data_IF_954555730535
#
_entry.id   IF_954555730535
#
_cell.length_a   1.000
_cell.length_b   1.000
_cell.length_c   1.000
_cell.angle_alpha   90.00
_cell.angle_beta   90.00
_cell.angle_gamma   90.00
#
_symmetry.space_group_name_H-M   'P 1'
#
loop_
_entity.id
_entity.type
_entity.pdbx_description
1 polymer ?
#
# COMPACT_ATOMS: atom_id res chain seq x y z
N UNK A 1 57.09 14.62 6.49
CA UNK A 1 55.82 14.69 7.22
C UNK A 1 54.74 14.74 6.45
N UNK A 2 54.32 13.16 5.96
CA UNK A 2 53.04 13.54 5.41
C UNK A 2 51.81 13.49 6.55
N UNK A 3 50.84 14.36 6.38
CA UNK A 3 49.44 14.29 6.52
C UNK A 3 48.80 13.92 6.24
N UNK A 4 48.21 12.66 6.87
CA UNK A 4 47.17 11.70 6.43
C UNK A 4 46.14 12.77 6.81
N UNK A 5 45.19 12.79 5.75
CA UNK A 5 43.45 13.42 5.62
C UNK A 5 42.84 12.33 5.82
N UNK A 6 42.41 12.05 7.25
CA UNK A 6 41.48 11.04 7.24
C UNK A 6 40.13 11.67 6.99
N UNK A 7 39.22 11.26 5.39
CA UNK A 7 37.77 12.05 5.16
C UNK A 7 36.97 11.00 5.47
N UNK A 8 36.40 11.37 7.18
CA UNK A 8 35.33 11.05 7.57
C UNK A 8 33.76 11.41 6.80
N UNK A 9 33.73 10.02 5.96
CA UNK A 9 31.83 9.87 5.48
C UNK A 9 31.46 10.22 6.22
N UNK A 10 30.19 10.71 6.51
CA UNK A 10 29.31 11.03 6.96
C UNK A 10 27.92 10.40 6.35
N UNK A 11 27.75 8.65 6.58
CA UNK A 11 26.77 8.50 5.68
C UNK A 11 25.47 9.00 6.31
N UNK A 12 24.84 9.78 5.64
CA UNK A 12 23.17 10.36 6.32
C UNK A 12 22.30 8.91 5.80
N UNK A 13 22.37 8.13 6.35
CA UNK A 13 21.55 7.36 6.07
C UNK A 13 19.98 7.87 6.09
N UNK A 14 19.80 8.49 5.11
CA UNK A 14 18.20 8.83 5.01
C UNK A 14 17.34 7.02 4.44
N UNK A 15 16.65 6.71 5.26
CA UNK A 15 16.08 5.70 5.39
C UNK A 15 14.66 6.41 4.85
N UNK A 16 15.28 6.69 2.89
CA UNK A 16 13.97 6.34 2.17
C UNK A 16 13.42 5.30 2.24
N UNK A 17 11.71 5.23 2.95
CA UNK A 17 11.12 4.02 2.80
C UNK A 17 11.27 4.10 1.30
N UNK A 18 12.18 2.51 0.93
CA UNK A 18 12.21 2.72 -0.76
C UNK A 18 10.70 1.72 -0.99
N UNK A 19 10.57 1.77 -1.96
CA UNK A 19 9.44 1.38 -2.64
C UNK A 19 10.14 -0.28 -3.29
N UNK A 20 9.67 -1.16 -3.03
CA UNK A 20 10.25 -2.46 -3.30
C UNK A 20 9.37 -3.47 -4.15
N UNK A 21 9.50 -3.58 -5.40
CA UNK A 21 8.96 -4.59 -6.43
C UNK A 21 9.59 -6.10 -5.60
N UNK A 22 8.82 -6.86 -5.07
CA UNK A 22 9.12 -7.84 -4.43
C UNK A 22 9.54 -9.34 -5.81
N UNK A 23 8.68 -9.45 -6.70
CA UNK A 23 8.36 -10.35 -7.74
C UNK A 23 7.83 -9.96 -8.89
N UNK A 24 7.64 -10.30 -10.33
CA UNK A 24 6.54 -10.48 -10.90
C UNK A 24 6.23 -9.10 -11.66
N UNK A 25 5.40 -8.69 -11.86
CA UNK A 25 5.15 -7.63 -12.91
C UNK A 25 3.24 -7.21 -12.34
N UNK A 26 3.28 -5.51 -12.80
CA UNK A 26 2.26 -5.21 -12.51
C UNK A 26 1.48 -4.45 -13.76
N UNK A 27 1.47 -5.32 -14.70
CA UNK A 27 1.28 -4.65 -16.05
C UNK A 27 -0.02 -5.64 -15.87
N UNK A 28 -0.95 -4.78 -16.44
CA UNK A 28 -2.80 -5.27 -16.64
C UNK A 28 -3.35 -5.59 -17.98
N UNK A 29 -3.28 -6.64 -18.42
CA UNK A 29 -4.16 -6.50 -20.19
C UNK A 29 -4.57 -5.22 -20.65
N UNK A 30 -4.39 -5.50 -22.10
CA UNK A 30 -4.99 -3.83 -22.70
C UNK A 30 -6.42 -3.84 -23.00
N UNK A 31 -6.98 -4.33 -22.49
CA UNK A 31 -8.49 -4.62 -22.20
C UNK A 31 -9.02 -4.20 -20.93
N UNK A 32 -8.03 -4.26 -20.02
CA UNK A 32 -8.33 -4.01 -18.74
C UNK A 32 -8.18 -2.81 -17.79
N UNK A 33 -9.42 -2.14 -17.43
CA UNK A 33 -9.74 -0.92 -17.43
C UNK A 33 -9.95 -0.83 -15.98
N UNK A 34 -9.96 -1.46 -15.27
CA UNK A 34 -10.63 -1.32 -13.69
C UNK A 34 -9.75 -2.22 -12.63
N UNK A 35 -9.08 -1.54 -11.58
CA UNK A 35 -8.14 -2.12 -11.28
C UNK A 35 -8.92 -2.13 -9.40
N UNK A 36 -9.83 -3.06 -8.93
CA UNK A 36 -10.40 -3.48 -8.25
C UNK A 36 -9.21 -3.10 -6.65
N UNK A 37 -9.22 -2.59 -5.40
CA UNK A 37 -8.38 -2.54 -4.46
C UNK A 37 -9.09 -3.63 -3.04
N UNK A 38 -8.58 -3.90 -2.74
CA UNK A 38 -9.27 -4.50 -1.15
C UNK A 38 -8.03 -5.06 -0.23
N UNK A 39 -8.34 -5.54 0.96
CA UNK A 39 -7.84 -6.29 2.01
C UNK A 39 -7.15 -7.53 2.38
N UNK A 40 -6.42 -7.79 2.91
CA UNK A 40 -6.07 -9.27 3.16
C UNK A 40 -4.92 -8.83 4.39
N UNK A 41 -5.97 -9.02 5.60
CA UNK A 41 -5.34 -9.28 6.72
C UNK A 41 -5.03 -10.80 7.43
N UNK A 42 -5.29 -11.54 7.01
CA UNK A 42 -5.46 -12.95 7.59
C UNK A 42 -4.26 -13.42 8.22
N UNK A 43 -2.78 -12.77 7.72
CA UNK A 43 -1.65 -12.99 8.12
C UNK A 43 -1.38 -11.63 8.74
N UNK A 44 -1.84 -11.00 9.08
CA UNK A 44 -1.38 -9.92 9.91
C UNK A 44 -0.87 -9.51 11.24
N UNK A 45 -0.40 -9.21 12.01
CA UNK A 45 0.35 -9.54 13.14
C UNK A 45 -0.38 -7.68 13.82
N UNK A 46 -1.36 -7.35 14.70
CA UNK A 46 -1.73 -6.44 14.95
C UNK A 46 -0.95 -6.27 16.18
N UNK A 47 -0.55 -4.96 16.65
CA UNK A 47 0.08 -4.53 17.96
C UNK A 47 1.33 -5.61 18.20
N UNK A 48 1.72 -5.96 17.45
CA UNK A 48 2.99 -6.83 17.79
C UNK A 48 1.99 -8.63 18.50
N UNK A 49 0.93 -8.64 18.42
CA UNK A 49 0.64 -9.66 19.56
C UNK A 49 -0.80 -10.10 18.86
N UNK A 50 -1.77 -9.67 18.12
CA UNK A 50 -3.28 -9.65 17.89
C UNK A 50 -3.43 -10.46 16.06
N UNK A 51 -4.50 -11.07 16.21
CA UNK A 51 -4.81 -11.51 15.10
C UNK A 51 -6.00 -10.62 14.53
N UNK A 52 -6.49 -10.31 13.36
CA UNK A 52 -7.47 -9.29 12.82
C UNK A 52 -8.58 -9.20 13.82
N UNK A 53 -9.21 -10.70 14.13
CA UNK A 53 -10.20 -10.96 14.93
C UNK A 53 -10.15 -10.24 16.44
N UNK A 54 -8.92 -10.69 17.22
CA UNK A 54 -9.14 -9.92 18.20
C UNK A 54 -8.45 -8.99 18.13
N UNK A 55 -8.48 -8.51 17.19
CA UNK A 55 -8.21 -7.07 16.82
C UNK A 55 -9.37 -6.12 16.96
N UNK A 56 -10.43 -6.58 16.07
CA UNK A 56 -11.55 -6.21 16.02
C UNK A 56 -12.52 -6.25 16.90
N UNK A 57 -12.18 -7.59 17.90
CA UNK A 57 -13.00 -7.58 19.28
C UNK A 57 -12.24 -6.26 20.23
N UNK A 58 -10.91 -5.72 20.30
CA UNK A 58 -10.88 -4.74 20.95
C UNK A 58 -11.06 -3.34 20.45
N UNK A 59 -10.93 -3.18 19.06
CA UNK A 59 -11.53 -2.10 18.52
C UNK A 59 -12.97 -1.85 17.89
N UNK A 60 -13.81 -2.94 18.03
CA UNK A 60 -15.16 -2.57 17.81
C UNK A 60 -15.25 -2.07 16.21
N UNK A 61 -16.30 -0.85 15.92
CA UNK A 61 -16.56 -0.49 14.50
C UNK A 61 -15.15 0.48 14.47
N UNK A 62 -14.16 1.41 15.24
CA UNK A 62 -13.51 1.81 14.84
C UNK A 62 -12.49 1.36 13.52
N UNK A 63 -12.07 -0.32 13.87
CA UNK A 63 -11.82 -1.15 12.88
C UNK A 63 -12.02 -1.26 11.24
N UNK A 64 -13.27 -1.35 11.13
CA UNK A 64 -14.07 -1.23 9.96
C UNK A 64 -14.31 0.16 9.46
N UNK A 65 -14.14 0.98 10.22
CA UNK A 65 -14.53 2.15 9.52
C UNK A 65 -13.17 2.65 9.41
N UNK A 66 -11.83 2.52 9.96
CA UNK A 66 -10.69 2.82 9.30
C UNK A 66 -10.11 2.15 8.44
N UNK A 67 -10.43 0.98 8.21
CA UNK A 67 -10.13 0.23 6.63
C UNK A 67 -10.71 1.13 5.69
N UNK A 68 -12.36 1.15 6.07
CA UNK A 68 -13.11 1.46 4.74
C UNK A 68 -12.28 2.82 4.30
N UNK A 69 -11.99 4.26 5.49
CA UNK A 69 -11.51 5.39 5.13
C UNK A 69 -9.75 5.46 4.34
N UNK A 70 -9.22 4.46 4.82
CA UNK A 70 -7.78 4.33 4.52
C UNK A 70 -7.79 3.37 3.10
N UNK A 71 -8.41 2.61 2.30
CA UNK A 71 -8.64 2.01 1.64
C UNK A 71 -9.38 3.41 0.15
N UNK A 72 -10.23 4.17 0.55
CA UNK A 72 -10.96 4.44 0.02
C UNK A 72 -9.43 6.32 -0.50
N UNK A 73 -8.50 6.37 0.63
CA UNK A 73 -7.97 7.48 0.71
C UNK A 73 -6.51 6.92 -0.04
N UNK A 74 -6.44 5.73 -0.53
CA UNK A 74 -5.05 4.94 -0.96
C UNK A 74 -6.11 4.99 -2.69
N UNK A 75 -7.16 4.88 -2.71
CA UNK A 75 -7.96 4.42 -4.34
C UNK A 75 -8.00 6.27 -4.87
N UNK A 76 -8.39 6.91 -4.25
CA UNK A 76 -8.44 8.86 -4.44
C UNK A 76 -6.80 8.95 -5.14
N UNK A 77 -5.58 8.61 -3.94
CA UNK A 77 -4.32 9.18 -4.17
C UNK A 77 -3.67 8.14 -5.38
N UNK A 78 -4.25 7.19 -5.42
CA UNK A 78 -4.01 6.05 -6.74
C UNK A 78 -4.25 6.64 -7.55
N UNK A 79 -5.84 7.17 -8.10
CA UNK A 79 -6.49 7.63 -8.93
C UNK A 79 -5.61 8.90 -10.04
N UNK A 80 -4.85 9.77 -8.74
CA UNK A 80 -4.55 11.07 -8.74
C UNK A 80 -2.87 10.55 -9.57
N UNK A 81 -2.45 9.85 -9.85
CA UNK A 81 -1.50 9.31 -9.99
C UNK A 81 -1.47 8.21 -11.48
N UNK A 82 -2.32 7.38 -11.64
CA UNK A 82 -2.98 7.00 -13.00
C UNK A 82 -3.84 7.44 -13.96
N UNK A 83 -3.66 8.93 -14.12
CA UNK A 83 -4.47 9.78 -15.08
C UNK A 83 -3.60 9.63 -16.10
N UNK A 84 -2.35 9.30 -16.40
CA UNK A 84 -1.82 8.84 -17.65
C UNK A 84 -1.59 7.75 -17.81
N UNK A 85 -2.15 6.72 -17.07
CA UNK A 85 -2.69 5.02 -17.33
C UNK A 85 -4.50 5.23 -17.86
N UNK A 86 -4.62 4.11 -18.27
CA UNK A 86 -5.69 3.35 -18.91
C UNK A 86 -6.54 2.95 -17.82
N UNK A 87 -5.60 2.66 -16.68
CA UNK A 87 -6.18 1.94 -15.66
C UNK A 87 -7.14 3.08 -14.71
N UNK A 88 -8.15 2.55 -13.84
CA UNK A 88 -8.74 3.08 -13.02
C UNK A 88 -8.89 2.38 -11.48
N UNK A 89 -8.29 3.00 -10.10
CA UNK A 89 -8.07 2.18 -9.09
C UNK A 89 -9.90 1.94 -8.64
N UNK A 90 -10.34 1.08 -8.29
CA UNK A 90 -11.78 1.23 -7.80
C UNK A 90 -11.82 -0.05 -6.52
N UNK A 91 -12.66 1.11 -5.60
CA UNK A 91 -12.94 0.23 -4.43
C UNK A 91 -13.87 -1.22 -4.75
N UNK A 92 -13.21 -1.73 -3.24
CA UNK A 92 -14.51 -3.33 -3.11
C UNK A 92 -16.17 -3.53 -3.36
N UNK A 93 -16.72 -3.87 -4.03
CA UNK A 93 -18.00 -3.76 -4.36
C UNK A 93 -18.42 -2.64 -4.99
N UNK A 94 -17.71 -2.26 -5.94
CA UNK A 94 -18.46 -1.21 -6.38
C UNK A 94 -18.74 -2.05 -8.10
N UNK A 95 -19.57 -0.97 -8.85
CA UNK A 95 -20.33 -1.20 -10.20
C UNK A 95 -19.42 -1.74 -11.01
N UNK A 96 -18.50 -0.71 -11.17
CA UNK A 96 -17.29 -1.15 -11.91
C UNK A 96 -16.25 -1.86 -10.65
N UNK A 97 -16.07 -3.04 -11.30
CA UNK A 97 -14.92 -4.07 -10.96
C UNK A 97 -14.37 -4.35 -12.26
N UNK A 98 -12.90 -4.56 -11.81
CA UNK A 98 -11.76 -5.20 -12.97
C UNK A 98 -11.67 -6.73 -12.49
N UNK A 99 -11.08 -7.44 -13.62
CA UNK A 99 -10.93 -8.61 -13.16
C UNK A 99 -9.77 -8.85 -12.59
N UNK A 100 -8.71 -7.74 -12.10
CA UNK A 100 -7.54 -7.99 -11.32
C UNK A 100 -7.62 -7.16 -9.66
N UNK A 101 -7.26 -7.86 -8.48
CA UNK A 101 -7.20 -6.86 -7.37
C UNK A 101 -6.25 -7.50 -7.02
N UNK A 102 -5.79 -5.62 -6.46
CA UNK A 102 -4.20 -5.24 -5.44
C UNK A 102 -4.84 -5.32 -4.22
N UNK A 103 -4.30 -6.66 -3.53
CA UNK A 103 -5.17 -6.87 -1.83
C UNK A 103 -3.52 -6.13 -1.65
N UNK A 104 -4.09 -5.60 -0.41
CA UNK A 104 -3.28 -4.58 1.30
C UNK A 104 -3.01 -5.57 2.45
N UNK A 105 -2.12 -6.18 2.32
CA UNK A 105 -1.68 -7.28 3.27
C UNK A 105 -0.46 -6.65 4.29
N UNK A 106 -1.44 -5.80 5.31
CA UNK A 106 -0.12 -5.90 5.91
C UNK A 106 0.44 -6.98 6.70
N UNK A 107 1.59 -6.56 6.94
CA UNK A 107 2.35 -8.12 7.49
C UNK A 107 2.19 -7.37 9.48
N UNK A 108 2.26 -6.41 9.46
CA UNK A 108 2.73 -5.76 10.67
C UNK A 108 1.97 -4.25 10.67
N UNK A 109 1.04 -3.72 11.76
CA UNK A 109 -0.22 -2.91 12.13
C UNK A 109 0.01 -2.34 13.82
N UNK A 110 0.51 -1.66 14.04
CA UNK A 110 -0.01 -1.07 15.01
C UNK A 110 -1.11 0.03 15.41
N UNK A 111 -1.35 0.22 16.44
CA UNK A 111 -2.27 0.85 17.15
C UNK A 111 -2.07 2.42 16.54
N UNK A 112 -1.13 3.47 16.16
CA UNK A 112 -0.79 4.30 15.58
C UNK A 112 -0.61 4.10 14.11
N UNK A 113 -0.91 3.27 13.71
CA UNK A 113 -0.97 3.17 12.10
C UNK A 113 0.51 2.80 11.23
N UNK A 114 1.32 2.63 12.25
CA UNK A 114 2.86 2.24 12.09
C UNK A 114 2.85 0.69 11.19
N UNK A 115 3.25 0.66 9.80
CA UNK A 115 2.91 -0.61 9.26
C UNK A 115 3.85 -1.05 8.40
N UNK A 116 4.01 -2.14 8.23
CA UNK A 116 4.97 -3.00 6.98
C UNK A 116 3.76 -3.57 6.16
N UNK A 117 3.94 -3.33 4.97
CA UNK A 117 2.55 -3.99 4.08
C UNK A 117 3.19 -4.43 2.59
N UNK A 118 2.49 -5.64 2.38
CA UNK A 118 2.82 -6.40 1.10
C UNK A 118 1.60 -6.05 0.18
N UNK A 119 1.71 -5.53 -1.03
CA UNK A 119 0.58 -5.25 -1.95
C UNK A 119 0.67 -6.37 -2.90
N UNK A 120 -0.76 -7.05 -3.01
CA UNK A 120 0.05 -8.24 -3.87
C UNK A 120 -1.29 -8.07 -5.44
N UNK A 121 -0.87 -7.77 -6.49
CA UNK A 121 -1.56 -8.18 -7.45
C UNK A 121 -2.03 -8.92 -7.86
N UNK A 122 -3.29 -9.63 -8.08
CA UNK A 122 -3.70 -11.33 -8.56
C UNK A 122 -4.59 -10.61 -9.65
N UNK A 123 -4.48 -12.02 -10.57
CA UNK A 123 -5.74 -11.95 -11.89
C UNK A 123 -7.10 -12.66 -11.55
N UNK A 124 -7.71 -12.33 -12.05
CA UNK A 124 -9.11 -13.10 -12.22
C UNK A 124 -9.14 -14.23 -11.67
N UNK A 125 -8.56 -15.23 -11.58
CA UNK A 125 -8.23 -16.97 -11.27
C UNK A 125 -7.98 -16.94 -9.58
N UNK A 126 -7.31 -15.81 -9.07
CA UNK A 126 -6.68 -15.34 -7.44
C UNK A 126 -5.59 -15.71 -8.04
N UNK A 127 -4.16 -15.70 -8.86
CA UNK A 127 -2.89 -16.00 -9.14
C UNK A 127 -2.08 -15.25 -8.81
N UNK A 128 -1.07 -14.73 -7.88
CA UNK A 128 -0.76 -13.65 -8.09
C UNK A 128 0.43 -13.78 -9.23
N UNK A 129 0.44 -12.26 -9.65
CA UNK A 129 0.74 -11.23 -10.75
C UNK A 129 2.07 -10.63 -10.63
N UNK A 130 2.04 -10.12 -9.01
CA UNK A 130 3.29 -8.89 -8.97
C UNK A 130 2.81 -9.19 -7.48
N UNK A 131 3.95 -9.16 -6.96
CA UNK A 131 3.96 -7.97 -5.00
C UNK A 131 5.20 -7.21 -4.94
N UNK A 132 4.79 -6.46 -4.06
CA UNK A 132 5.26 -5.13 -3.68
C UNK A 132 5.72 -4.65 -2.53
N UNK A 133 6.23 -3.79 -1.46
CA UNK A 133 6.60 -3.73 -0.45
C UNK A 133 6.61 -2.03 0.02
N UNK A 134 5.64 -1.79 0.86
CA UNK A 134 5.90 -0.52 1.59
C UNK A 134 5.95 -0.31 2.64
N UNK A 135 6.11 0.46 3.50
CA UNK A 135 6.15 1.02 4.76
C UNK A 135 5.67 2.09 5.38
N UNK A 136 4.78 2.69 6.02
CA UNK A 136 4.53 3.73 6.34
C UNK A 136 4.75 3.62 8.03
N UNK A 137 4.77 5.43 8.16
CA UNK A 137 4.73 6.13 9.81
C UNK A 137 3.50 6.47 10.18
N UNK A 138 2.71 5.69 10.95
CA UNK A 138 1.62 6.03 11.54
C UNK A 138 1.40 7.48 12.40
N UNK A 139 0.54 8.09 12.04
CA UNK A 139 0.48 9.37 13.39
C UNK A 139 0.85 9.65 14.36
N UNK A 140 0.19 10.59 14.97
CA UNK A 140 0.99 11.28 16.41
C UNK A 140 -0.04 11.78 17.10
N UNK A 141 -0.90 11.98 16.24
CA UNK A 141 -2.33 12.91 17.17
C UNK A 141 -3.94 12.66 15.93
N UNK A 142 -4.78 12.70 16.69
CA UNK A 142 -6.30 12.29 16.52
C UNK A 142 -6.44 11.02 16.78
N UNK A 143 -7.95 10.59 15.87
CA UNK A 143 -8.53 9.77 15.62
C UNK A 143 -7.95 8.34 15.65
N UNK A 144 -8.41 7.33 16.19
CA UNK A 144 -7.91 6.07 15.42
C UNK A 144 -7.84 5.97 13.61
N UNK A 145 -8.87 6.39 13.23
CA UNK A 145 -8.83 6.41 11.65
C UNK A 145 -7.95 7.12 11.20
N UNK A 146 -7.53 8.77 11.65
CA UNK A 146 -6.64 9.29 11.12
C UNK A 146 -5.02 8.44 11.89
N UNK A 147 -4.79 8.48 12.68
CA UNK A 147 -3.61 7.83 12.72
C UNK A 147 -3.19 6.18 12.07
N UNK A 148 -4.42 5.60 11.21
CA UNK A 148 -4.21 4.64 10.26
C UNK A 148 -4.08 5.33 8.93
N UNK A 149 -4.71 6.59 8.66
CA UNK A 149 -4.93 7.17 7.12
C UNK A 149 -3.42 7.73 7.37
N UNK A 150 -2.53 8.17 8.61
CA UNK A 150 -1.38 8.94 8.11
C UNK A 150 -0.20 7.62 7.86
N UNK A 151 -0.45 6.53 8.39
CA UNK A 151 0.68 5.45 8.15
C UNK A 151 -0.21 5.10 6.66
N UNK A 152 -0.87 4.94 6.13
CA UNK A 152 -1.00 4.63 4.42
C UNK A 152 -1.04 6.28 3.49
N UNK A 153 -0.64 7.42 3.67
CA UNK A 153 -0.80 8.86 3.14
C UNK A 153 0.16 8.17 2.10
N UNK A 154 1.06 7.55 1.76
CA UNK A 154 1.94 7.57 0.83
C UNK A 154 1.60 6.40 0.12
N UNK A 155 1.14 5.69 0.15
CA UNK A 155 0.66 3.76 -0.26
C UNK A 155 -0.29 4.27 -1.67
N UNK A 156 -1.28 5.25 -1.67
CA UNK A 156 -1.80 5.69 -3.30
C UNK A 156 -0.96 6.07 -3.89
N UNK A 157 -0.43 7.07 -3.90
CA UNK A 157 1.14 7.92 -4.73
C UNK A 157 2.03 6.52 -5.33
N UNK A 158 2.17 6.02 -4.42
CA UNK A 158 3.47 4.71 -4.62
C UNK A 158 2.65 4.09 -5.40
N UNK A 159 1.50 3.14 -5.31
CA UNK A 159 0.95 2.58 -6.10
C UNK A 159 0.27 2.72 -7.14
N UNK A 160 -0.10 4.29 -7.43
CA UNK A 160 -0.28 4.49 -8.82
C UNK A 160 0.74 4.94 -9.61
N UNK A 161 1.90 5.36 -9.33
CA UNK A 161 3.23 5.80 -9.59
C UNK A 161 3.56 4.21 -10.63
N UNK A 162 3.74 2.98 -9.44
CA UNK A 162 3.77 2.00 -10.19
C UNK A 162 3.18 0.87 -10.93
N UNK A 163 1.70 1.16 -10.56
CA UNK A 163 0.84 1.00 -11.77
C UNK A 163 0.97 1.64 -13.13
N UNK A 164 1.45 2.79 -13.17
CA UNK A 164 1.41 4.01 -14.11
C UNK A 164 2.38 3.45 -15.01
N UNK A 165 3.81 3.42 -14.25
CA UNK A 165 5.07 2.78 -14.86
C UNK A 165 5.25 1.71 -15.91
N UNK A 166 3.90 0.42 -15.30
CA UNK A 166 4.38 -0.87 -16.26
C UNK A 166 2.87 -0.53 -16.89
N UNK A 167 1.87 0.20 -17.11
CA UNK A 167 0.81 0.10 -18.19
C UNK A 167 0.27 1.53 -18.87
N UNK A 168 1.88 2.54 -18.87
CA UNK A 168 1.66 3.53 -19.74
C UNK A 168 1.59 3.11 -21.33
N UNK A 169 0.59 4.17 -21.50
CA UNK A 169 -0.02 3.73 -22.98
C UNK A 169 1.28 4.23 -23.93
N UNK A 170 1.35 2.99 -24.81
CA UNK A 170 2.95 2.76 -25.53
C UNK A 170 2.37 4.35 -26.62
N UNK A 171 3.07 5.15 -27.09
CA UNK A 171 2.67 6.45 -28.12
C UNK A 171 2.59 5.86 -29.20
#
# INVERSE_FOLDING_TARGET
MKRLLVLTLLGFSLSSYAQKVLSGTFELPAEEKYLTLDWDCTQTIFDKKYTEKEWHAIKGDDWPNAKKQVIEGIVRDMNDKLGKSRIIAVLPGSELQGAYTLYICPQKLDRKGNNKSIYILKDAQGNEIGRAEFAGDGGHWGTFANLMGDGYEKAGSKLGALITKYNKMKK
#
